data_IF_918205988844
#
_entry.id   IF_918205988844
#
_cell.length_a   1.000
_cell.length_b   1.000
_cell.length_c   1.000
_cell.angle_alpha   90.00
_cell.angle_beta   90.00
_cell.angle_gamma   90.00
#
_symmetry.space_group_name_H-M   'P 1'
#
loop_
_entity.id
_entity.type
_entity.pdbx_description
1 polymer ?
#
# COMPACT_ATOMS: atom_id res chain seq x y z
N UNK A 1 28.01 10.28 -0.69
CA UNK A 1 26.76 9.94 -0.02
C UNK A 1 25.69 9.61 -1.05
N UNK A 2 25.78 9.20 -1.98
CA UNK A 2 23.92 8.94 -2.95
C UNK A 2 24.14 7.55 -3.07
N UNK A 3 24.51 6.10 -2.61
CA UNK A 3 24.77 5.21 -2.67
C UNK A 3 23.49 4.84 -1.83
N UNK A 4 23.96 4.84 -0.17
CA UNK A 4 23.40 4.51 0.65
C UNK A 4 21.33 5.16 1.11
N UNK A 5 21.38 6.89 0.46
CA UNK A 5 19.68 6.83 -0.07
C UNK A 5 18.91 6.21 -1.37
N UNK A 6 19.96 5.36 -2.50
CA UNK A 6 19.23 5.01 -3.17
C UNK A 6 18.91 3.41 -2.98
N UNK A 7 20.22 2.68 -1.88
CA UNK A 7 19.43 1.58 -1.41
C UNK A 7 18.48 1.84 -0.27
N UNK A 8 18.46 2.83 0.63
CA UNK A 8 17.02 2.81 1.42
C UNK A 8 15.99 3.25 0.35
N UNK A 9 15.69 3.82 -0.77
CA UNK A 9 14.59 3.91 -1.38
C UNK A 9 14.32 2.40 -2.08
N UNK A 10 15.23 1.65 -2.53
CA UNK A 10 14.46 -0.03 -2.80
C UNK A 10 14.22 -0.81 -1.75
N UNK A 11 15.14 -0.44 -1.24
CA UNK A 11 14.51 -1.66 0.50
C UNK A 11 13.35 -1.03 0.73
N UNK A 12 12.81 0.05 0.82
CA UNK A 12 11.31 0.67 1.48
C UNK A 12 9.96 0.22 0.18
N UNK A 13 10.82 0.40 -1.16
CA UNK A 13 10.03 0.13 -1.94
C UNK A 13 9.67 -1.75 -2.62
N UNK A 14 10.39 -2.61 -2.09
CA UNK A 14 10.56 -3.96 -2.22
C UNK A 14 9.21 -3.89 -0.59
N UNK A 15 9.73 -3.64 0.26
CA UNK A 15 8.73 -3.66 1.56
C UNK A 15 7.56 -3.28 1.43
N UNK A 16 7.11 -2.20 0.48
CA UNK A 16 5.39 -1.63 0.00
C UNK A 16 5.14 -2.67 -1.24
N UNK A 17 5.66 -2.86 -2.29
CA UNK A 17 5.78 -3.91 -3.21
C UNK A 17 4.91 -5.28 -2.33
N UNK A 18 5.69 -5.87 -1.74
CA UNK A 18 5.71 -6.91 -0.93
C UNK A 18 3.88 -7.33 0.17
N UNK A 19 4.16 -5.80 0.70
CA UNK A 19 2.70 -5.46 1.55
C UNK A 19 1.59 -5.86 0.66
N UNK A 20 1.83 -4.71 -0.46
CA UNK A 20 0.83 -4.79 -1.22
C UNK A 20 0.03 -6.85 -2.23
N UNK A 21 1.39 -7.21 -2.15
CA UNK A 21 1.44 -8.36 -3.16
C UNK A 21 1.20 -9.82 -2.18
N UNK A 22 1.43 -9.79 -0.54
CA UNK A 22 0.64 -10.54 0.51
C UNK A 22 -0.69 -10.26 0.54
N UNK A 23 -1.22 -9.11 0.26
CA UNK A 23 -2.42 -8.93 0.48
C UNK A 23 -3.14 -9.51 -0.15
N UNK A 24 -3.00 -8.98 -1.89
CA UNK A 24 -3.15 -9.50 -3.19
C UNK A 24 -3.34 -10.99 -3.16
N UNK A 25 -2.35 -11.95 -2.59
CA UNK A 25 -2.07 -13.35 -2.29
C UNK A 25 -3.03 -13.94 -1.21
N UNK A 26 -3.31 -13.12 -0.53
CA UNK A 26 -4.20 -13.44 0.73
C UNK A 26 -5.45 -13.62 0.11
N UNK A 27 -5.82 -12.52 -0.57
CA UNK A 27 -7.18 -11.69 -1.24
C UNK A 27 -7.29 -13.35 -2.65
N UNK A 28 -7.11 -13.79 -3.12
CA UNK A 28 -6.67 -14.60 -3.92
C UNK A 28 -6.87 -16.08 -3.63
N UNK A 29 -6.11 -16.32 -2.49
CA UNK A 29 -6.18 -17.28 -1.98
C UNK A 29 -7.58 -17.63 -0.58
N UNK A 30 -8.56 -16.82 -0.51
CA UNK A 30 -9.58 -16.09 -0.11
C UNK A 30 -9.49 -16.59 1.54
N UNK A 31 -8.15 -16.19 1.79
CA UNK A 31 -8.24 -15.87 3.32
C UNK A 31 -8.73 -14.38 3.86
N UNK A 32 -8.19 -13.42 2.97
CA UNK A 32 -8.53 -12.24 3.80
C UNK A 32 -9.48 -11.76 2.64
N UNK A 33 -10.40 -10.32 2.57
CA UNK A 33 -11.40 -10.38 1.68
C UNK A 33 -11.23 -8.55 1.79
N UNK A 34 -11.97 -7.76 0.49
CA UNK A 34 -11.43 -6.52 0.53
C UNK A 34 -11.80 -5.95 1.67
N UNK A 35 -12.79 -6.17 2.07
CA UNK A 35 -14.03 -5.85 3.31
C UNK A 35 -12.81 -6.22 4.74
N UNK A 36 -11.90 -6.54 4.83
CA UNK A 36 -11.25 -7.27 5.99
C UNK A 36 -10.20 -6.22 6.10
N UNK A 37 -9.68 -5.76 7.66
CA UNK A 37 -9.09 -4.75 8.15
C UNK A 37 -7.62 -5.36 7.43
N UNK A 38 -7.43 -6.45 7.77
CA UNK A 38 -5.64 -6.85 7.41
C UNK A 38 -5.66 -6.72 5.64
N UNK A 39 -6.40 -6.41 5.08
CA UNK A 39 -6.07 -6.84 3.77
C UNK A 39 -5.67 -5.29 3.22
N UNK A 40 -7.01 -4.50 3.84
CA UNK A 40 -6.94 -2.70 3.78
C UNK A 40 -5.51 -1.73 4.24
N UNK A 41 -4.98 -2.60 5.45
CA UNK A 41 -4.11 -1.86 5.79
C UNK A 41 -2.92 -2.27 5.26
N UNK A 42 -2.84 -3.24 4.50
CA UNK A 42 -1.44 -4.12 3.90
C UNK A 42 -1.49 -3.03 2.63
N UNK A 43 -2.28 -2.92 2.22
CA UNK A 43 -2.10 -1.73 0.70
C UNK A 43 -2.23 -1.04 1.00
N UNK A 44 -3.13 -0.15 2.04
CA UNK A 44 -2.70 1.15 2.14
C UNK A 44 -1.35 1.25 2.52
N UNK A 45 -0.57 0.71 3.79
CA UNK A 45 0.76 1.24 3.38
C UNK A 45 1.70 0.68 2.78
N UNK A 46 0.99 -0.11 2.06
CA UNK A 46 2.47 -0.21 0.92
C UNK A 46 2.36 0.71 -0.35
N UNK A 47 1.03 1.57 -0.48
CA UNK A 47 1.10 2.17 -1.59
C UNK A 47 1.26 3.46 -0.97
N UNK A 48 1.48 3.62 0.14
CA UNK A 48 1.73 5.01 0.99
C UNK A 48 3.56 4.93 0.89
N UNK A 49 4.55 3.90 1.07
CA UNK A 49 5.52 3.77 0.76
C UNK A 49 6.22 3.82 -0.45
N UNK A 50 5.02 3.23 -1.05
CA UNK A 50 5.94 3.56 -2.92
C UNK A 50 5.48 5.02 -3.41
N UNK A 51 4.33 5.40 -2.94
CA UNK A 51 3.95 6.75 -3.12
C UNK A 51 5.25 7.47 -2.81
N UNK A 52 5.40 7.42 -1.47
CA UNK A 52 7.00 8.41 -0.87
C UNK A 52 8.23 8.54 -1.47
N UNK A 53 8.26 6.77 -2.14
CA UNK A 53 9.40 6.76 -3.31
C UNK A 53 9.35 6.92 -4.17
N UNK A 54 8.35 7.12 -5.37
CA UNK A 54 8.02 7.93 -5.98
C UNK A 54 7.65 9.31 -6.47
N UNK A 55 7.41 10.34 -5.53
CA UNK A 55 7.81 11.23 -5.33
C UNK A 55 9.18 11.83 -4.85
N UNK A 56 9.64 10.81 -4.07
CA UNK A 56 11.15 11.06 -3.80
C UNK A 56 11.84 11.32 -5.68
N UNK A 57 11.50 10.54 -6.26
CA UNK A 57 12.09 10.32 -7.69
C UNK A 57 11.33 10.82 -8.83
N UNK A 58 10.41 11.72 -8.45
CA UNK A 58 9.84 12.49 -9.39
C UNK A 58 9.11 11.61 -10.54
N UNK A 59 8.04 10.54 -10.36
CA UNK A 59 7.88 9.90 -11.27
C UNK A 59 6.51 10.07 -10.89
N UNK A 60 6.01 10.70 -12.20
CA UNK A 60 4.28 11.25 -12.19
C UNK A 60 3.32 10.42 -12.16
N UNK A 61 3.67 9.30 -13.74
CA UNK A 61 2.94 8.36 -13.58
C UNK A 61 2.62 7.21 -12.29
N UNK A 62 3.98 6.86 -11.25
CA UNK A 62 3.84 6.31 -10.53
C UNK A 62 2.76 6.81 -9.35
N UNK A 63 3.36 8.17 -9.05
CA UNK A 63 2.86 9.21 -8.28
C UNK A 63 1.28 8.66 -8.31
N UNK A 64 0.99 8.91 -9.35
CA UNK A 64 -0.68 9.01 -9.92
C UNK A 64 -1.16 7.65 -9.36
N UNK A 65 -0.21 6.74 -9.90
CA UNK A 65 -1.20 5.23 -9.74
C UNK A 65 -1.33 4.81 -8.18
N UNK A 66 0.03 5.19 -7.59
CA UNK A 66 0.18 4.86 -5.80
C UNK A 66 -1.12 5.82 -5.04
N UNK A 67 -1.32 7.25 -5.54
CA UNK A 67 -1.99 8.11 -5.17
C UNK A 67 -3.88 7.45 -5.05
N UNK A 68 -3.77 6.74 -6.30
CA UNK A 68 -5.30 6.37 -7.09
C UNK A 68 -5.05 5.15 -5.58
N UNK A 69 -4.25 4.33 -5.45
CA UNK A 69 -4.36 2.85 -4.45
C UNK A 69 -4.64 2.88 -3.55
N UNK A 70 -4.37 4.11 -2.90
CA UNK A 70 -4.43 5.03 -1.51
C UNK A 70 -5.29 5.32 -1.62
N UNK A 71 -5.88 5.95 -2.42
CA UNK A 71 -7.80 6.78 -2.00
C UNK A 71 -8.46 5.64 -2.42
N UNK A 72 -8.53 4.56 -3.09
CA UNK A 72 -9.33 3.25 -3.12
C UNK A 72 -9.60 2.30 -2.24
N UNK A 73 -8.27 2.45 -1.32
CA UNK A 73 -8.42 1.68 0.13
C UNK A 73 -8.94 2.14 1.36
N UNK A 74 -9.12 3.65 1.40
CA UNK A 74 -9.37 4.42 2.57
C UNK A 74 -11.05 3.83 2.81
N UNK A 75 -11.93 4.02 1.75
CA UNK A 75 -13.29 3.84 2.25
C UNK A 75 -13.61 2.27 2.94
N UNK A 76 -13.01 1.23 2.47
CA UNK A 76 -13.52 -0.13 3.07
C UNK A 76 -12.67 0.15 4.60
N UNK A 77 -11.81 0.76 4.66
CA UNK A 77 -10.85 0.78 5.87
C UNK A 77 -11.87 1.97 6.91
N UNK A 78 -12.40 2.79 6.42
CA UNK A 78 -12.93 3.91 7.13
C UNK A 78 -14.62 3.08 7.80
N UNK A 79 -15.15 2.30 6.44
CA UNK A 79 -16.38 1.47 6.86
C UNK A 79 -16.15 0.50 8.47
N UNK A 80 -14.67 0.18 8.19
CA UNK A 80 -14.67 -1.50 9.20
C UNK A 80 -14.34 -0.80 10.67
N UNK A 81 -13.70 0.82 10.55
CA UNK A 81 -13.26 1.48 11.75
C UNK A 81 -14.86 2.27 12.15
N UNK A 82 -15.49 2.27 11.73
CA UNK A 82 -17.04 3.21 11.79
C UNK A 82 -17.95 1.96 12.71
N UNK A 83 -18.38 0.55 11.80
CA UNK A 83 -18.84 -0.34 12.20
C UNK A 83 -18.03 -0.97 12.56
N UNK A 84 -18.07 -1.12 14.18
CA UNK A 84 -17.12 -2.62 14.96
C UNK A 84 -19.17 -3.35 14.76
N UNK A 85 -19.07 -4.53 13.90
CA UNK A 85 -19.47 -5.58 14.17
C UNK A 85 -20.48 -5.42 15.74
N UNK A 86 -21.73 -4.96 15.04
CA UNK A 86 -22.57 -5.42 15.79
C UNK A 86 -23.04 -7.21 16.14
#
# INVERSE_FOLDING_TARGET
MKIGSLMLYQLVSIVGASLILAAYAGNQRGWTGPRSLGYNVMNLLGALLLLWVAVVDRRLGFILLEAVWAAVTLPPLYRILREPVG
#
